data_IF_850426289475
#
_entry.id   IF_850426289475
#
_cell.length_a   1.000
_cell.length_b   1.000
_cell.length_c   1.000
_cell.angle_alpha   90.00
_cell.angle_beta   90.00
_cell.angle_gamma   90.00
#
_symmetry.space_group_name_H-M   'P 1'
#
loop_
_entity.id
_entity.type
_entity.pdbx_description
1 polymer ?
#
# COMPACT_ATOMS: atom_id res chain seq x y z
N UNK A 1 -3.73 4.70 24.81
CA UNK A 1 -3.04 3.12 24.99
C UNK A 1 -2.36 3.20 23.03
N UNK A 2 -1.27 2.80 23.30
CA UNK A 2 -0.12 3.30 21.78
C UNK A 2 -1.02 1.88 20.78
N UNK A 3 -2.09 2.26 20.13
CA UNK A 3 -2.66 2.08 18.84
C UNK A 3 -1.38 2.25 17.58
N UNK A 4 -0.52 2.74 17.52
CA UNK A 4 0.57 3.44 16.54
C UNK A 4 1.51 1.86 15.94
N UNK A 5 2.25 1.19 16.95
CA UNK A 5 3.14 0.00 16.82
C UNK A 5 1.97 -0.87 15.88
N UNK A 6 0.86 -0.93 16.10
CA UNK A 6 0.44 -2.12 15.25
C UNK A 6 -0.34 -1.77 14.06
N UNK A 7 -0.30 -0.41 14.01
CA UNK A 7 -0.74 -0.12 12.81
C UNK A 7 0.58 0.53 11.72
N UNK A 8 1.50 1.14 12.26
CA UNK A 8 2.31 1.08 11.23
C UNK A 8 2.90 -0.61 11.19
N UNK A 9 2.99 -1.49 12.10
CA UNK A 9 3.45 -3.03 11.43
C UNK A 9 2.51 -3.22 10.12
N UNK A 10 1.20 -3.34 10.25
CA UNK A 10 -0.20 -3.61 9.49
C UNK A 10 0.07 -2.75 8.24
N UNK A 11 0.94 -1.27 7.82
CA UNK A 11 1.25 -0.66 6.84
C UNK A 11 2.25 -0.89 6.62
N UNK A 12 3.10 -1.65 6.92
CA UNK A 12 4.52 -1.84 6.72
C UNK A 12 4.74 -3.20 5.13
N UNK A 13 3.81 -3.97 6.37
CA UNK A 13 4.38 -5.18 5.70
C UNK A 13 3.21 -5.22 4.47
N UNK A 14 2.11 -4.40 4.33
CA UNK A 14 1.08 -4.30 3.13
C UNK A 14 2.05 -3.69 2.27
N UNK A 15 2.56 -2.43 2.01
CA UNK A 15 3.49 -1.41 1.30
C UNK A 15 4.88 -2.04 1.10
N UNK A 16 5.70 -2.52 1.69
CA UNK A 16 6.78 -3.23 1.85
C UNK A 16 7.31 -4.44 2.11
N UNK A 17 6.97 -5.45 1.68
CA UNK A 17 6.98 -7.04 1.94
C UNK A 17 8.29 -7.34 2.45
N UNK A 18 9.41 -7.28 1.64
CA UNK A 18 10.53 -7.99 1.81
C UNK A 18 11.36 -6.79 2.74
N UNK A 19 11.26 -5.39 2.80
CA UNK A 19 11.54 -4.99 4.05
C UNK A 19 11.47 -5.29 5.67
N UNK A 20 10.36 -5.82 5.37
CA UNK A 20 9.62 -6.10 6.68
C UNK A 20 10.27 -7.87 7.40
N UNK A 21 9.98 -8.49 6.42
CA UNK A 21 11.26 -10.03 6.42
C UNK A 21 12.51 -9.57 6.81
N UNK A 22 13.04 -8.91 6.02
CA UNK A 22 14.90 -8.98 6.48
C UNK A 22 14.46 -8.10 8.17
N UNK A 23 13.91 -7.36 8.03
CA UNK A 23 14.41 -6.69 9.44
C UNK A 23 13.93 -7.58 10.34
N UNK A 24 13.18 -8.27 10.65
CA UNK A 24 12.75 -9.20 11.60
C UNK A 24 13.21 -10.68 11.41
N UNK A 25 14.13 -10.93 10.62
CA UNK A 25 15.30 -11.92 10.50
C UNK A 25 16.55 -11.28 11.19
N UNK A 26 16.68 -10.23 10.83
CA UNK A 26 18.21 -9.16 11.50
C UNK A 26 17.60 -9.12 12.98
N UNK A 27 16.38 -8.81 13.81
CA UNK A 27 16.12 -9.05 14.54
C UNK A 27 16.37 -9.80 15.43
N UNK A 28 16.04 -11.19 15.00
CA UNK A 28 15.70 -12.29 15.81
C UNK A 28 17.39 -12.84 15.62
N UNK A 29 17.94 -12.46 14.65
CA UNK A 29 19.49 -12.92 14.82
C UNK A 29 20.10 -12.62 15.34
N UNK A 30 20.14 -11.30 15.70
CA UNK A 30 20.89 -10.44 16.66
C UNK A 30 20.56 -10.84 18.48
N UNK A 31 19.12 -10.95 18.52
CA UNK A 31 18.52 -11.64 19.72
C UNK A 31 18.79 -12.83 19.67
N UNK A 32 19.35 -14.31 18.56
CA UNK A 32 19.98 -15.21 18.76
C UNK A 32 21.27 -15.05 19.02
N UNK A 33 21.87 -14.11 18.58
CA UNK A 33 23.65 -14.34 19.27
C UNK A 33 23.74 -13.56 20.01
N UNK A 34 23.45 -12.50 20.71
CA UNK A 34 22.92 -12.07 21.76
C UNK A 34 22.83 -12.93 23.43
N UNK A 35 22.09 -13.69 22.70
CA UNK A 35 21.38 -14.71 24.23
C UNK A 35 22.51 -16.00 24.20
N UNK A 36 23.22 -16.22 22.93
CA UNK A 36 23.86 -17.24 23.02
C UNK A 36 25.18 -16.84 22.97
N UNK A 37 25.93 -15.41 23.34
CA UNK A 37 27.13 -15.05 23.21
C UNK A 37 27.73 -14.95 22.10
N UNK A 38 27.14 -15.12 20.86
CA UNK A 38 27.61 -15.31 19.57
C UNK A 38 27.67 -13.71 18.96
N UNK A 39 29.25 -13.17 19.42
CA UNK A 39 29.32 -12.12 18.79
C UNK A 39 29.10 -11.73 17.10
N UNK A 40 29.65 -13.21 16.06
CA UNK A 40 29.52 -13.16 14.80
C UNK A 40 27.77 -12.88 14.81
N UNK A 41 26.93 -13.86 15.20
CA UNK A 41 25.33 -13.74 14.66
C UNK A 41 24.92 -12.66 14.88
N UNK A 42 25.55 -11.96 16.63
CA UNK A 42 24.66 -10.55 16.69
C UNK A 42 24.89 -9.56 15.73
N UNK A 43 26.30 -9.38 15.54
CA UNK A 43 27.14 -8.19 14.66
C UNK A 43 26.36 -8.60 13.32
N UNK A 44 26.13 -10.10 12.96
CA UNK A 44 25.08 -9.91 11.41
C UNK A 44 23.52 -9.65 11.67
N UNK A 45 23.12 -9.80 12.48
CA UNK A 45 21.67 -9.58 12.81
C UNK A 45 21.35 -8.24 12.69
N UNK A 46 22.52 -7.52 13.50
CA UNK A 46 22.69 -5.72 13.98
C UNK A 46 22.61 -5.24 12.76
N UNK A 47 23.94 -5.90 11.72
CA UNK A 47 24.22 -5.17 10.33
C UNK A 47 23.12 -5.46 9.16
N UNK A 48 22.29 -6.58 9.15
CA UNK A 48 21.43 -6.59 8.63
C UNK A 48 20.27 -6.22 9.09
N UNK A 49 19.64 -5.67 9.64
CA UNK A 49 18.54 -4.98 10.50
C UNK A 49 18.92 -3.54 10.43
N UNK A 50 19.89 -3.03 10.36
CA UNK A 50 20.78 -1.56 10.09
C UNK A 50 20.59 -1.31 8.43
N UNK A 51 21.49 -2.11 7.48
CA UNK A 51 21.59 -1.90 6.43
C UNK A 51 19.76 -1.87 5.54
N UNK A 52 18.98 -2.74 6.67
CA UNK A 52 17.48 -2.59 5.55
C UNK A 52 17.00 -1.21 6.55
N UNK A 53 17.34 -1.16 7.32
CA UNK A 53 16.62 -0.02 8.13
C UNK A 53 16.78 1.20 7.27
N UNK A 54 18.46 1.46 6.90
CA UNK A 54 19.03 2.71 6.12
C UNK A 54 18.24 2.56 4.59
N UNK A 55 18.48 1.35 4.15
CA UNK A 55 17.24 0.94 3.32
C UNK A 55 16.13 1.74 2.56
N UNK A 56 15.26 1.29 3.56
CA UNK A 56 13.59 1.78 3.76
C UNK A 56 14.18 3.55 4.39
N UNK A 57 14.76 3.99 4.89
CA UNK A 57 14.56 5.52 4.56
C UNK A 57 15.05 6.17 4.01
N UNK A 58 16.18 5.53 3.17
CA UNK A 58 16.39 6.01 1.61
C UNK A 58 15.58 6.31 0.76
N UNK A 59 15.06 5.09 0.79
CA UNK A 59 13.40 4.88 -0.41
C UNK A 59 12.61 5.73 -0.13
N UNK A 60 12.32 6.09 1.18
CA UNK A 60 11.37 7.03 1.84
C UNK A 60 11.65 8.30 0.98
N UNK A 61 12.83 8.58 1.37
CA UNK A 61 13.69 10.14 0.81
C UNK A 61 13.46 10.43 -0.63
N UNK A 62 13.64 9.07 -1.01
CA UNK A 62 13.22 9.02 -2.76
C UNK A 62 12.10 9.07 -3.27
N UNK A 63 11.15 8.27 -2.58
CA UNK A 63 9.57 8.62 -3.19
C UNK A 63 8.75 10.09 -2.57
N UNK A 64 9.56 10.80 -1.74
CA UNK A 64 9.13 12.09 -1.62
C UNK A 64 8.71 13.29 -2.38
N UNK A 65 9.24 13.27 -3.55
CA UNK A 65 9.52 13.68 -4.69
C UNK A 65 8.55 13.56 -5.62
N UNK A 66 7.89 12.62 -5.82
CA UNK A 66 6.78 12.60 -7.43
C UNK A 66 5.60 13.12 -6.49
N UNK A 67 4.73 14.56 -6.97
CA UNK A 67 3.83 14.33 -6.70
C UNK A 67 2.76 13.40 -7.41
N UNK A 68 1.81 12.85 -6.07
CA UNK A 68 0.81 11.81 -6.70
C UNK A 68 0.19 12.82 -7.71
N UNK A 69 0.40 11.92 -9.47
CA UNK A 69 -0.10 11.95 -10.38
C UNK A 69 -1.93 12.61 -9.86
N UNK A 70 -2.75 13.89 -10.16
CA UNK A 70 -4.03 13.82 -9.92
C UNK A 70 -4.72 12.90 -10.07
N UNK A 71 -5.28 12.05 -9.12
CA UNK A 71 -6.35 10.74 -9.71
C UNK A 71 -7.27 11.74 -10.52
N UNK A 72 -7.20 11.54 -12.30
CA UNK A 72 -8.08 12.11 -12.91
C UNK A 72 -9.80 11.80 -12.47
N UNK A 73 -10.20 12.59 -11.77
CA UNK A 73 -11.44 12.70 -10.96
C UNK A 73 -12.42 12.80 -12.47
N UNK A 74 -12.23 11.36 -12.98
CA UNK A 74 -13.14 11.54 -13.82
C UNK A 74 -15.35 12.08 -13.72
N UNK A 75 -15.09 12.94 -12.95
CA UNK A 75 -16.36 14.17 -12.92
C UNK A 75 -17.26 14.03 -14.07
N UNK A 76 -18.18 13.15 -13.56
CA UNK A 76 -19.38 13.24 -14.68
C UNK A 76 -20.09 14.33 -14.39
N UNK A 77 -20.54 14.94 -15.82
CA UNK A 77 -20.99 16.73 -15.61
C UNK A 77 -22.17 16.45 -14.94
N UNK A 78 -22.19 17.82 -14.39
CA UNK A 78 -23.25 18.11 -13.29
C UNK A 78 -24.69 18.14 -14.57
N UNK A 79 -24.91 17.54 -15.39
CA UNK A 79 -25.72 17.89 -16.18
C UNK A 79 -25.67 16.39 -16.85
N UNK A 80 -26.65 15.45 -17.27
CA UNK A 80 -26.90 14.74 -18.22
C UNK A 80 -27.07 15.20 -19.57
N UNK A 81 -26.05 15.23 -20.50
CA UNK A 81 -26.32 15.98 -21.69
C UNK A 81 -26.35 14.79 -22.50
N UNK A 82 -27.56 14.08 -21.99
CA UNK A 82 -28.48 13.07 -23.08
C UNK A 82 -29.61 13.82 -23.76
N UNK A 83 -29.02 13.68 -25.09
CA UNK A 83 -30.47 14.30 -25.88
C UNK A 83 -31.72 12.92 -26.07
N UNK A 84 -32.59 14.14 -25.71
CA UNK A 84 -34.14 12.88 -25.36
C UNK A 84 -34.00 11.95 -26.59
N UNK A 85 -34.53 10.56 -26.15
CA UNK A 85 -34.17 9.41 -27.15
C UNK A 85 -35.69 9.57 -27.76
N UNK A 86 -35.08 8.92 -29.30
CA UNK A 86 -36.42 9.57 -30.46
C UNK A 86 -37.44 8.49 -29.41
N UNK A 87 -38.69 9.26 -29.20
CA UNK A 87 -39.90 8.46 -29.05
C UNK A 87 -40.13 7.11 -29.85
N UNK A 88 -40.35 5.89 -29.34
CA UNK A 88 -40.31 4.53 -30.31
C UNK A 88 -41.32 4.56 -29.94
N UNK A 89 -42.74 5.10 -30.84
CA UNK A 89 -44.02 5.15 -31.58
C UNK A 89 -43.96 3.65 -31.22
N UNK A 90 -44.61 2.91 -30.01
CA UNK A 90 -44.99 1.78 -30.04
C UNK A 90 -46.78 1.29 -30.93
N UNK A 91 -46.88 1.08 -32.04
CA UNK A 91 -47.89 0.86 -32.91
C UNK A 91 -48.97 0.14 -32.03
N UNK A 92 -49.81 0.42 -31.74
CA UNK A 92 -50.57 -0.37 -30.94
C UNK A 92 -51.87 -1.08 -31.78
N UNK A 93 -51.31 -2.47 -32.02
CA UNK A 93 -51.83 -2.97 -33.01
C UNK A 93 -53.80 -3.05 -32.23
N UNK A 94 -54.52 -3.01 -32.75
CA UNK A 94 -55.71 -3.24 -32.84
C UNK A 94 -56.46 -3.79 -31.51
N UNK A 95 -57.53 -3.59 -30.95
CA UNK A 95 -57.92 -4.75 -29.74
C UNK A 95 -59.06 -5.42 -30.60
N UNK A 96 -59.13 -6.73 -30.41
CA UNK A 96 -60.41 -7.34 -31.21
C UNK A 96 -61.40 -7.01 -30.52
N UNK A 97 -62.40 -7.27 -31.56
CA UNK A 97 -63.77 -7.04 -31.54
C UNK A 97 -64.61 -8.11 -29.57
#
# INVERSE_FOLDING_TARGET
MNAVLPRFLKSTYRKDPLISVLITVGVVDALIGGLDDSWSLFAFGLGTAGITLALKLWRIQQRRSIPEEPVVQHYLPSRSSSPTLPMLTVTKKKPPY
#
